data_IF_623231675170
#
_entry.id   IF_623231675170
#
_cell.length_a   1.000
_cell.length_b   1.000
_cell.length_c   1.000
_cell.angle_alpha   90.00
_cell.angle_beta   90.00
_cell.angle_gamma   90.00
#
_symmetry.space_group_name_H-M   'P 1'
#
loop_
_entity.id
_entity.type
_entity.pdbx_description
1 polymer ?
#
# COMPACT_ATOMS: atom_id res chain seq x y z
N UNK A 1 6.27 20.07 1.61
CA UNK A 1 6.80 18.90 1.44
C UNK A 1 7.97 19.21 0.09
N UNK A 2 9.04 17.77 0.03
CA UNK A 2 10.53 18.25 -0.73
C UNK A 2 10.37 17.35 -1.63
N UNK A 3 10.30 17.11 -2.95
CA UNK A 3 10.87 16.01 -3.76
C UNK A 3 12.36 15.79 -3.24
N UNK A 4 13.23 16.10 -2.48
CA UNK A 4 14.33 15.77 -2.50
C UNK A 4 14.57 15.01 -0.88
N UNK A 5 13.29 14.94 -0.56
CA UNK A 5 13.15 13.94 0.71
C UNK A 5 14.11 12.58 0.44
N UNK A 6 14.52 12.37 1.91
CA UNK A 6 15.12 11.37 2.35
C UNK A 6 14.75 10.35 3.64
N UNK A 7 14.45 8.91 3.26
CA UNK A 7 14.13 8.15 4.94
C UNK A 7 15.44 7.68 5.51
N UNK A 8 16.35 8.12 5.23
CA UNK A 8 17.87 7.32 5.63
C UNK A 8 17.93 7.57 7.16
N UNK A 9 17.16 8.75 7.83
CA UNK A 9 17.87 9.09 9.08
C UNK A 9 16.11 8.83 10.00
N UNK A 10 15.29 8.45 9.42
CA UNK A 10 13.99 7.79 10.02
C UNK A 10 14.11 6.29 10.27
N UNK A 11 13.51 6.02 11.76
CA UNK A 11 13.38 4.88 11.99
C UNK A 11 11.74 4.32 11.19
N UNK A 12 11.81 2.75 11.56
CA UNK A 12 10.76 1.89 10.98
C UNK A 12 9.20 2.57 11.60
N UNK A 13 9.19 3.42 13.12
CA UNK A 13 8.04 3.98 13.11
C UNK A 13 7.95 5.29 12.54
N UNK A 14 9.09 5.96 12.27
CA UNK A 14 8.80 7.42 12.19
C UNK A 14 8.01 7.41 10.49
N UNK A 15 8.75 6.36 9.72
CA UNK A 15 7.96 6.15 8.25
C UNK A 15 6.60 5.34 8.37
N UNK A 16 6.31 4.70 9.40
CA UNK A 16 4.95 4.22 9.95
C UNK A 16 3.96 5.50 9.95
N UNK A 17 4.27 6.23 11.14
CA UNK A 17 3.82 7.25 11.23
C UNK A 17 3.42 8.36 10.19
N UNK A 18 4.54 8.98 9.54
CA UNK A 18 4.54 9.46 8.03
C UNK A 18 3.44 8.74 7.25
N UNK A 19 3.24 7.97 7.28
CA UNK A 19 2.54 7.29 6.06
C UNK A 19 0.76 7.62 6.69
N UNK A 20 0.92 7.01 8.25
CA UNK A 20 -0.69 7.53 8.64
C UNK A 20 -1.00 9.05 8.04
N UNK A 21 0.51 9.51 8.39
CA UNK A 21 -0.08 10.94 8.13
C UNK A 21 -0.42 11.79 6.97
N UNK A 22 0.30 11.02 5.53
CA UNK A 22 0.07 11.16 4.13
C UNK A 22 -1.89 10.65 4.06
N UNK A 23 -2.05 9.85 4.56
CA UNK A 23 -3.61 9.30 3.94
C UNK A 23 -4.77 10.73 4.98
N UNK A 24 -3.97 10.85 6.51
CA UNK A 24 -4.81 11.99 7.21
C UNK A 24 -4.75 13.29 6.31
N UNK A 25 -3.56 13.85 6.17
CA UNK A 25 -3.54 15.19 5.05
C UNK A 25 -3.93 15.08 3.41
N UNK A 26 -4.32 13.75 2.69
CA UNK A 26 -4.85 13.46 2.13
C UNK A 26 -6.45 13.84 2.03
N UNK A 27 -6.84 14.05 3.11
CA UNK A 27 -8.27 13.30 3.94
C UNK A 27 -8.77 12.32 3.51
N UNK A 28 -8.06 11.25 3.37
CA UNK A 28 -8.93 9.82 2.70
C UNK A 28 -9.69 9.28 4.19
N UNK A 29 -8.70 9.64 5.52
CA UNK A 29 -9.74 8.87 6.31
C UNK A 29 -10.94 9.52 6.34
N UNK A 30 -11.00 10.64 6.40
CA UNK A 30 -12.11 11.00 6.41
C UNK A 30 -13.10 11.15 5.23
N UNK A 31 -13.03 11.08 4.40
CA UNK A 31 -13.57 10.91 3.13
C UNK A 31 -14.44 9.57 2.96
N UNK A 32 -13.39 8.71 3.19
CA UNK A 32 -13.75 7.12 3.47
C UNK A 32 -14.18 6.75 4.75
N UNK A 33 -14.59 7.71 5.62
CA UNK A 33 -14.90 7.29 6.93
C UNK A 33 -14.42 5.95 7.72
N UNK A 34 -12.64 6.09 7.56
CA UNK A 34 -11.97 4.90 7.74
C UNK A 34 -12.04 4.71 8.88
N UNK A 35 -11.58 3.77 9.87
CA UNK A 35 -11.22 3.66 11.43
C UNK A 35 -9.88 3.79 11.45
N UNK A 36 -9.85 4.56 12.22
CA UNK A 36 -7.87 5.19 12.44
C UNK A 36 -7.07 3.70 13.05
N UNK A 37 -7.78 2.66 14.23
CA UNK A 37 -7.34 1.26 14.15
C UNK A 37 -6.84 0.59 13.07
N UNK A 38 -7.97 0.64 12.27
CA UNK A 38 -8.13 0.01 10.92
C UNK A 38 -7.05 0.28 10.17
N UNK A 39 -6.75 1.79 9.71
CA UNK A 39 -5.66 2.08 8.77
C UNK A 39 -4.18 2.03 9.32
N UNK A 40 -4.31 1.95 10.86
CA UNK A 40 -3.07 1.78 11.81
C UNK A 40 -2.63 -0.22 11.29
N UNK A 41 -3.62 -0.74 11.87
CA UNK A 41 -3.07 -2.37 10.97
C UNK A 41 -3.03 -2.71 10.28
N UNK A 42 -3.89 -1.67 8.92
CA UNK A 42 -3.45 -2.21 7.30
C UNK A 42 -1.58 -1.59 7.04
N UNK A 43 -1.67 -0.46 7.91
CA UNK A 43 -0.35 0.36 6.86
C UNK A 43 0.92 -1.07 7.63
N UNK A 44 0.79 -1.45 8.92
CA UNK A 44 1.51 -2.46 9.63
C UNK A 44 1.46 -3.89 9.06
N UNK A 45 0.65 -3.94 8.19
CA UNK A 45 0.41 -5.58 7.42
C UNK A 45 1.34 -5.36 6.47
N UNK A 46 1.19 -4.28 5.80
CA UNK A 46 1.64 -3.84 4.42
C UNK A 46 3.45 -3.77 4.98
N UNK A 47 3.61 -3.26 5.38
CA UNK A 47 4.87 -3.24 6.03
C UNK A 47 5.60 -4.61 6.44
N UNK A 48 4.99 -5.15 7.58
CA UNK A 48 5.26 -6.52 7.46
C UNK A 48 5.43 -7.78 5.82
N UNK A 49 4.87 -7.65 5.27
CA UNK A 49 4.57 -8.14 4.00
C UNK A 49 5.58 -7.86 3.38
N UNK A 50 6.59 -7.17 3.77
CA UNK A 50 8.18 -6.40 2.74
C UNK A 50 8.90 -7.62 3.83
N UNK A 51 9.59 -8.15 2.54
CA UNK A 51 10.84 -8.73 3.48
C UNK A 51 12.26 -8.26 3.93
N UNK A 52 12.63 -8.13 5.10
CA UNK A 52 13.72 -7.51 5.61
C UNK A 52 15.09 -7.68 4.67
N UNK A 53 15.31 -9.03 4.28
CA UNK A 53 16.71 -9.27 4.04
C UNK A 53 16.10 -9.07 2.46
N UNK A 54 15.63 -8.16 1.59
CA UNK A 54 15.58 -7.77 0.59
C UNK A 54 16.38 -6.47 0.72
N UNK A 55 17.23 -5.99 -0.03
CA UNK A 55 18.28 -5.16 -0.51
C UNK A 55 17.88 -3.77 -0.49
N UNK A 56 16.51 -3.96 -1.88
CA UNK A 56 16.10 -2.86 -2.41
C UNK A 56 14.59 -2.88 -2.22
N UNK A 57 13.88 -3.31 -2.97
CA UNK A 57 12.35 -3.60 -3.01
C UNK A 57 11.70 -4.12 -1.71
N UNK A 58 12.07 -3.00 -0.66
CA UNK A 58 11.36 -3.24 0.35
C UNK A 58 10.60 -2.11 1.17
N UNK A 59 10.48 -2.07 2.47
CA UNK A 59 9.28 -1.14 2.93
C UNK A 59 9.99 0.37 2.70
N UNK A 60 11.20 0.31 2.67
CA UNK A 60 11.70 1.79 2.49
C UNK A 60 11.16 2.23 0.88
N UNK A 61 11.49 0.89 -0.33
CA UNK A 61 11.23 1.61 -1.47
C UNK A 61 9.82 1.76 -1.74
N UNK A 62 8.97 1.23 -1.23
CA UNK A 62 7.12 1.11 -1.29
C UNK A 62 7.28 2.42 -0.30
N UNK A 63 7.40 2.57 0.87
CA UNK A 63 7.38 4.17 1.51
C UNK A 63 8.19 5.53 0.18
N UNK A 64 9.10 5.35 0.05
CA UNK A 64 9.47 6.85 -0.59
C UNK A 64 8.42 6.22 -1.74
N UNK A 65 8.42 5.50 -2.34
CA UNK A 65 7.54 5.81 -3.86
C UNK A 65 6.01 6.05 -3.66
N UNK A 66 5.47 6.08 -2.13
CA UNK A 66 4.09 6.84 -1.59
C UNK A 66 4.71 7.95 -0.87
N UNK A 67 5.59 8.09 -0.71
CA UNK A 67 5.93 9.81 0.06
C UNK A 67 6.23 10.76 -1.77
N UNK A 68 6.16 10.29 -2.61
CA UNK A 68 7.01 10.69 -3.94
C UNK A 68 5.43 11.43 -4.37
N UNK A 69 4.40 10.24 -4.50
CA UNK A 69 3.12 10.45 -5.10
C UNK A 69 2.21 11.09 -3.76
N UNK A 70 2.58 11.13 -3.09
CA UNK A 70 2.14 12.39 -2.05
C UNK A 70 2.61 13.70 -2.23
N UNK A 71 3.88 13.79 -2.86
CA UNK A 71 4.16 15.18 -2.78
C UNK A 71 3.69 15.15 -4.09
N UNK A 72 3.62 14.47 -5.02
CA UNK A 72 3.01 15.03 -6.02
C UNK A 72 1.19 15.17 -6.69
N UNK A 73 0.76 14.35 -5.34
CA UNK A 73 -0.64 15.09 -4.89
C UNK A 73 -0.45 16.35 -4.31
N UNK A 74 -0.09 16.50 -3.30
CA UNK A 74 0.12 18.04 -2.99
C UNK A 74 0.46 19.16 -3.39
N UNK A 75 1.78 18.98 -3.54
CA UNK A 75 2.77 20.12 -4.05
C UNK A 75 2.63 20.26 -5.14
N UNK A 76 2.42 19.05 -6.16
CA UNK A 76 2.80 19.13 -7.98
C UNK A 76 1.19 19.60 -7.70
N UNK A 77 0.18 19.52 -7.45
CA UNK A 77 -1.17 19.85 -7.33
C UNK A 77 -2.15 18.61 -8.27
N UNK A 78 -1.58 17.56 -8.02
CA UNK A 78 -2.18 16.70 -9.03
C UNK A 78 -3.47 16.25 -8.83
N UNK A 79 -3.57 16.33 -7.16
CA UNK A 79 -4.90 16.09 -6.38
C UNK A 79 -6.32 16.92 -6.52
N UNK A 80 -6.08 18.12 -7.33
CA UNK A 80 -7.16 18.92 -7.80
C UNK A 80 -7.68 17.95 -9.19
N UNK A 81 -6.79 16.89 -10.05
CA UNK A 81 -7.35 16.57 -11.21
C UNK A 81 -7.90 15.36 -10.98
N UNK A 82 -8.16 14.81 -10.07
CA UNK A 82 -8.01 13.22 -9.79
C UNK A 82 -9.29 13.19 -8.89
N UNK A 83 -9.82 12.07 -8.71
CA UNK A 83 -11.47 12.17 -7.72
C UNK A 83 -10.78 11.34 -6.37
N UNK A 84 -11.26 11.12 -5.52
CA UNK A 84 -10.75 10.83 -4.32
C UNK A 84 -10.61 9.52 -4.10
N UNK A 85 -11.52 8.55 -4.87
CA UNK A 85 -10.92 6.96 -5.03
C UNK A 85 -10.00 7.12 -6.05
N UNK A 86 -9.61 7.87 -6.83
CA UNK A 86 -8.22 7.81 -7.80
C UNK A 86 -7.41 8.55 -7.06
N UNK A 87 -7.17 8.78 -5.42
CA UNK A 87 -6.05 9.28 -5.01
C UNK A 87 -5.65 8.08 -3.84
N UNK A 88 -7.37 7.60 -3.23
CA UNK A 88 -7.02 6.38 -2.54
C UNK A 88 -6.50 5.19 -3.43
N UNK A 89 -6.66 4.87 -4.20
CA UNK A 89 -6.07 4.46 -4.85
C UNK A 89 -4.84 4.26 -5.71
N UNK A 90 -4.11 4.90 -5.90
CA UNK A 90 -2.89 5.55 -5.77
C UNK A 90 -2.55 5.10 -4.81
N UNK A 91 -2.42 5.98 -3.48
CA UNK A 91 -1.50 5.65 -2.01
C UNK A 91 -1.72 4.50 -1.59
N UNK A 92 -2.90 3.65 -2.59
CA UNK A 92 -2.78 1.99 -1.61
C UNK A 92 -2.33 1.33 -2.79
N UNK A 93 -2.25 1.68 -4.28
CA UNK A 93 -1.08 1.08 -5.06
C UNK A 93 0.45 1.17 -4.91
N UNK A 94 0.99 2.46 -4.54
CA UNK A 94 2.11 3.05 -4.23
C UNK A 94 3.02 2.04 -3.09
N UNK A 95 2.23 1.82 -1.80
CA UNK A 95 2.24 0.92 -0.86
C UNK A 95 2.61 -0.62 -1.29
N UNK A 96 1.26 -0.80 -1.94
CA UNK A 96 1.30 -2.59 -2.15
C UNK A 96 2.11 -3.05 -3.17
N UNK A 97 2.66 -2.25 -3.93
CA UNK A 97 2.88 -2.50 -5.63
C UNK A 97 3.87 -3.65 -5.71
N UNK A 98 5.15 -3.83 -4.47
CA UNK A 98 6.10 -4.57 -4.24
C UNK A 98 5.80 -5.53 -3.09
N UNK A 99 4.50 -5.75 -2.62
CA UNK A 99 4.42 -6.65 -1.40
C UNK A 99 4.87 -8.41 -1.55
N UNK A 100 5.77 -8.67 -0.86
CA UNK A 100 6.35 -10.18 -0.48
C UNK A 100 7.21 -10.48 -1.89
N UNK A 101 8.08 -8.93 -2.56
CA UNK A 101 9.01 -8.86 -3.43
C UNK A 101 10.13 -9.78 -2.80
N UNK A 102 10.87 -10.98 -3.26
CA UNK A 102 11.94 -11.32 -3.21
C UNK A 102 13.08 -11.06 -3.68
N UNK A 103 13.06 -9.93 -3.82
CA UNK A 103 15.08 -9.18 -4.58
C UNK A 103 14.85 -10.25 -5.46
N UNK A 104 14.22 -11.63 -6.68
CA UNK A 104 14.49 -11.52 -8.08
C UNK A 104 13.67 -11.02 -8.87
N UNK A 105 14.16 -10.80 -10.42
CA UNK A 105 12.96 -10.27 -11.25
C UNK A 105 12.45 -11.59 -11.85
N UNK A 106 11.36 -10.96 -12.56
CA UNK A 106 10.60 -11.91 -13.45
C UNK A 106 11.36 -12.98 -14.46
N UNK A 107 12.53 -11.91 -14.95
CA UNK A 107 13.52 -13.42 -15.47
C UNK A 107 14.02 -14.06 -14.78
N UNK A 108 14.21 -14.19 -14.08
CA UNK A 108 14.61 -15.75 -12.58
C UNK A 108 13.86 -16.17 -12.63
N UNK A 109 12.50 -15.81 -12.35
CA UNK A 109 11.85 -16.43 -11.41
C UNK A 109 11.11 -17.67 -13.04
N UNK A 110 10.88 -17.02 -14.10
CA UNK A 110 10.40 -17.81 -15.18
C UNK A 110 11.90 -18.89 -15.60
N UNK A 111 12.71 -18.85 -14.87
CA UNK A 111 14.03 -19.77 -15.54
C UNK A 111 14.28 -20.62 -14.36
N UNK A 112 13.72 -20.26 -13.07
CA UNK A 112 13.69 -21.29 -11.80
C UNK A 112 12.57 -22.59 -12.07
N UNK A 113 11.59 -22.57 -13.06
CA UNK A 113 10.70 -23.52 -12.78
C UNK A 113 9.94 -23.17 -11.18
N UNK A 114 9.94 -21.81 -10.98
CA UNK A 114 9.12 -22.05 -9.44
C UNK A 114 7.77 -21.59 -9.78
N UNK A 115 7.02 -22.34 -8.78
CA UNK A 115 5.41 -22.43 -9.02
C UNK A 115 4.66 -21.32 -9.29
N UNK A 116 5.15 -19.98 -9.18
CA UNK A 116 4.60 -18.49 -9.59
C UNK A 116 4.81 -18.66 -10.66
N UNK A 117 5.86 -18.90 -11.51
CA UNK A 117 5.75 -19.01 -13.22
C UNK A 117 4.58 -19.85 -13.78
N UNK A 118 4.27 -20.44 -12.85
CA UNK A 118 3.38 -21.82 -13.84
C UNK A 118 1.85 -21.03 -14.05
N UNK A 119 1.75 -19.63 -12.76
CA UNK A 119 0.43 -19.45 -12.62
C UNK A 119 0.13 -17.76 -13.47
N UNK A 120 1.20 -17.59 -14.34
CA UNK A 120 0.60 -16.30 -14.92
C UNK A 120 1.85 -15.87 -16.13
N UNK A 121 1.64 -15.76 -16.97
CA UNK A 121 2.52 -15.91 -18.86
C UNK A 121 3.16 -14.74 -18.99
N UNK A 122 2.67 -13.45 -18.27
CA UNK A 122 3.00 -11.99 -18.25
C UNK A 122 3.14 -11.12 -16.73
N UNK A 123 3.88 -10.80 -16.09
CA UNK A 123 3.63 -9.52 -15.23
C UNK A 123 3.56 -10.38 -13.74
N UNK A 124 4.13 -11.68 -13.24
CA UNK A 124 3.80 -12.72 -12.89
C UNK A 124 3.88 -12.07 -11.41
N UNK A 125 5.40 -11.47 -11.01
CA UNK A 125 4.98 -10.65 -9.76
C UNK A 125 3.78 -9.63 -9.65
N UNK A 126 3.89 -8.46 -10.23
CA UNK A 126 3.13 -8.14 -10.47
C UNK A 126 1.36 -8.64 -10.09
N UNK A 127 0.89 -9.50 -10.67
CA UNK A 127 0.20 -10.38 -10.06
C UNK A 127 0.00 -10.74 -8.87
N UNK A 128 1.15 -11.16 -8.50
CA UNK A 128 1.39 -11.48 -6.60
C UNK A 128 0.93 -10.67 -5.84
N UNK A 129 1.95 -8.95 -6.38
CA UNK A 129 1.54 -8.04 -5.43
C UNK A 129 0.44 -7.75 -4.70
N UNK A 130 -0.33 -7.73 -6.35
CA UNK A 130 -1.67 -7.38 -6.44
C UNK A 130 -3.08 -8.26 -5.66
N UNK A 131 -2.70 -9.39 -5.66
CA UNK A 131 -3.34 -10.49 -4.66
C UNK A 131 -2.95 -10.50 -3.40
N UNK A 132 -1.54 -10.15 -3.10
CA UNK A 132 -1.23 -9.79 -1.09
C UNK A 132 -2.00 -8.40 -1.01
N UNK A 133 -2.29 -7.25 -2.08
CA UNK A 133 -2.44 -6.79 -1.52
C UNK A 133 -4.25 -6.46 -1.15
N UNK A 134 -4.76 -7.18 -2.00
CA UNK A 134 -6.45 -7.80 -2.10
C UNK A 134 -6.37 -8.98 -0.34
N UNK A 135 -6.15 -10.19 -0.56
CA UNK A 135 -5.53 -10.37 0.89
C UNK A 135 -5.45 -9.32 2.21
N UNK A 136 -4.65 -8.26 2.61
CA UNK A 136 -4.49 -7.83 3.12
C UNK A 136 -5.70 -6.45 3.60
N UNK A 137 -6.57 -6.57 2.36
CA UNK A 137 -7.28 -5.64 2.66
C UNK A 137 -8.84 -6.46 2.82
N UNK A 138 -8.65 -7.33 2.50
CA UNK A 138 -10.01 -8.35 2.49
C UNK A 138 -9.65 -9.24 4.49
N UNK A 139 -8.31 -9.04 4.79
CA UNK A 139 -7.76 -9.62 6.34
C UNK A 139 -9.29 -8.65 7.40
N UNK A 140 -9.86 -9.61 7.88
CA UNK A 140 -10.77 -9.34 8.95
C UNK A 140 -10.27 -8.70 9.96
N UNK A 141 -9.23 -7.72 10.18
CA UNK A 141 -8.59 -6.91 10.88
C UNK A 141 -7.99 -5.24 10.32
N UNK A 142 -8.16 -5.55 8.77
CA UNK A 142 -6.92 -4.54 8.22
C UNK A 142 -7.49 -4.23 7.09
N UNK A 143 -9.02 -4.33 6.67
CA UNK A 143 -9.18 -3.19 5.53
C UNK A 143 -9.31 -1.99 5.97
N UNK A 144 -9.35 -0.55 5.46
CA UNK A 144 -9.36 0.42 5.44
C UNK A 144 -10.77 0.87 4.94
N UNK A 145 -11.23 0.25 4.09
CA UNK A 145 -12.83 0.29 3.52
C UNK A 145 -13.93 -0.83 4.29
N UNK A 146 -13.66 -1.02 5.27
CA UNK A 146 -14.52 -2.03 6.23
C UNK A 146 -15.74 -1.36 6.89
N UNK A 147 -15.83 -0.84 6.06
CA UNK A 147 -17.74 -0.25 6.39
C UNK A 147 -18.74 -0.28 5.55
N UNK A 148 -19.45 -1.69 5.58
CA UNK A 148 -20.76 -1.97 5.05
C UNK A 148 -21.03 -3.08 5.39
N UNK A 149 -21.45 -3.19 6.57
CA UNK A 149 -22.66 -4.40 7.44
C UNK A 149 -23.60 -3.20 7.75
N UNK A 150 -24.88 -3.68 6.38
CA UNK A 150 -26.23 -3.52 6.66
C UNK A 150 -26.63 -4.78 7.24
N UNK A 151 -27.23 -4.88 8.30
CA UNK A 151 -28.45 -5.17 9.04
C UNK A 151 -28.85 -4.63 10.30
N UNK A 152 -29.85 -3.03 10.10
CA UNK A 152 -30.71 -3.78 10.78
C UNK A 152 -31.99 -4.23 10.70
N UNK A 153 -32.05 -5.47 11.54
CA UNK A 153 -33.36 -5.72 11.71
C UNK A 153 -34.16 -5.98 12.79
N UNK A 154 -35.03 -5.06 13.09
CA UNK A 154 -36.16 -4.64 13.64
C UNK A 154 -37.21 -5.60 13.72
N UNK A 155 -37.77 -6.17 14.75
CA UNK A 155 -39.05 -6.60 15.21
C UNK A 155 -39.76 -7.38 14.35
N UNK A 156 -41.01 -8.05 14.76
CA UNK A 156 -42.01 -7.50 15.92
C UNK A 156 -41.36 -7.86 17.27
#
# INVERSE_FOLDING_TARGET
>A
MDFSFSDFDLSDTETTMATIRMFVDLNLVQNFQMKYTSLCHWILSVKKNYRKNVAYHNWRHAFNTAQTMFTLLKSGRLQNKLNDLEVLALMIATLSHDLDHRGVNNSYIQRSEHPLAQLYCHSTMEHHHFDQCLMILNSSVGGPTSTHDTRGNTSP
#
